data_IF_479980963394
#
_entry.id   IF_479980963394
#
_cell.length_a   1.000
_cell.length_b   1.000
_cell.length_c   1.000
_cell.angle_alpha   90.00
_cell.angle_beta   90.00
_cell.angle_gamma   90.00
#
_symmetry.space_group_name_H-M   'P 1'
#
loop_
_entity.id
_entity.type
_entity.pdbx_description
1 polymer ?
#
# COMPACT_ATOMS: atom_id res chain seq x y z
N UNK A 1 30.92 -6.08 27.77
CA UNK A 1 30.87 -6.32 26.96
C UNK A 1 29.17 -6.13 26.29
N UNK A 2 29.15 -5.18 25.45
CA UNK A 2 27.68 -4.38 25.41
C UNK A 2 26.85 -5.11 24.35
N UNK A 3 25.59 -5.28 24.60
CA UNK A 3 24.66 -5.61 23.89
C UNK A 3 24.52 -4.80 22.39
N UNK A 4 24.89 -5.35 21.24
CA UNK A 4 24.56 -4.64 19.76
C UNK A 4 23.14 -5.14 19.48
N UNK A 5 22.26 -3.60 19.70
CA UNK A 5 20.61 -3.83 19.24
C UNK A 5 20.75 -3.46 18.01
N UNK A 6 20.83 -4.64 17.19
CA UNK A 6 20.43 -4.14 15.62
C UNK A 6 19.23 -3.85 15.54
N UNK A 7 19.07 -1.92 15.86
CA UNK A 7 17.65 -1.40 15.08
C UNK A 7 17.67 -1.80 13.55
N UNK A 8 16.90 -2.56 13.37
CA UNK A 8 16.37 -2.95 12.11
C UNK A 8 15.52 -1.98 11.62
N UNK A 9 15.79 -0.72 10.45
CA UNK A 9 15.03 -0.05 10.34
C UNK A 9 14.41 -0.42 9.04
N UNK A 10 12.87 -1.19 9.76
CA UNK A 10 12.02 -1.72 9.29
C UNK A 10 11.34 -0.57 7.92
N UNK A 11 11.75 -0.49 6.68
CA UNK A 11 11.29 0.74 5.93
C UNK A 11 10.02 0.09 5.71
N UNK A 12 9.10 0.78 6.34
CA UNK A 12 7.90 0.18 6.29
C UNK A 12 7.14 1.27 4.50
N UNK A 13 7.30 0.12 3.65
CA UNK A 13 6.75 0.16 2.02
C UNK A 13 5.29 0.57 2.03
N UNK A 14 5.33 1.92 2.42
CA UNK A 14 3.70 2.04 2.80
C UNK A 14 3.39 2.67 1.18
N UNK A 15 2.20 2.01 0.79
CA UNK A 15 1.54 2.59 -0.69
C UNK A 15 0.57 3.51 -0.24
N UNK A 16 0.84 4.55 -0.60
CA UNK A 16 0.26 5.65 -1.08
C UNK A 16 -0.97 5.69 -2.10
N UNK A 17 -2.37 5.83 -1.44
CA UNK A 17 -3.44 5.96 -2.47
C UNK A 17 -4.08 7.10 -2.68
N UNK A 18 -4.63 7.93 -3.71
CA UNK A 18 -5.76 8.84 -3.85
C UNK A 18 -7.43 8.43 -3.98
N UNK A 19 -8.03 8.15 -2.89
CA UNK A 19 -9.54 7.70 -3.43
C UNK A 19 -10.34 8.95 -3.19
N UNK A 20 -11.44 9.31 -4.18
CA UNK A 20 -12.15 10.12 -4.32
C UNK A 20 -13.41 8.85 -3.57
N UNK A 21 -13.94 9.86 -2.53
CA UNK A 21 -15.10 9.11 -1.49
C UNK A 21 -16.44 9.89 -2.15
N UNK A 22 -17.67 9.51 -2.25
CA UNK A 22 -19.06 9.96 -1.86
C UNK A 22 -18.61 9.85 -0.21
N UNK A 23 -18.82 10.79 0.57
CA UNK A 23 -18.95 10.77 1.74
C UNK A 23 -20.58 10.53 2.11
N UNK A 24 -21.87 10.62 1.79
CA UNK A 24 -22.97 10.54 1.80
C UNK A 24 -23.25 9.13 1.91
N UNK A 25 -22.22 8.29 0.65
CA UNK A 25 -22.74 6.43 0.29
C UNK A 25 -21.42 5.53 1.22
N UNK A 26 -20.59 6.44 1.61
CA UNK A 26 -19.12 6.33 1.82
C UNK A 26 -18.50 5.13 0.99
N UNK A 27 -18.88 5.54 -0.55
CA UNK A 27 -18.27 4.47 -1.42
C UNK A 27 -16.91 5.59 -2.04
N UNK A 28 -16.24 4.29 -2.70
CA UNK A 28 -15.40 4.90 -3.38
C UNK A 28 -15.44 5.26 -4.65
N UNK A 29 -15.74 6.16 -5.40
CA UNK A 29 -16.11 6.87 -6.24
C UNK A 29 -14.85 6.43 -7.63
N UNK A 30 -13.66 6.84 -7.01
CA UNK A 30 -12.10 6.19 -7.70
C UNK A 30 -10.80 6.10 -7.13
N UNK A 31 -10.20 5.82 -7.20
CA UNK A 31 -8.69 5.00 -6.47
C UNK A 31 -7.57 5.34 -8.17
N UNK A 32 -6.80 6.56 -7.65
CA UNK A 32 -5.55 6.89 -8.29
C UNK A 32 -4.37 5.72 -7.78
N UNK A 33 -3.74 5.85 -7.96
CA UNK A 33 -3.00 4.51 -7.34
C UNK A 33 -1.05 4.70 -8.53
N UNK A 34 -0.25 4.82 -7.99
CA UNK A 34 1.14 4.54 -8.63
C UNK A 34 1.21 3.21 -9.05
N UNK A 35 2.71 3.10 -9.69
CA UNK A 35 2.92 1.80 -10.41
C UNK A 35 2.99 0.68 -10.06
N UNK A 36 3.33 0.80 -8.52
CA UNK A 36 3.87 -0.27 -7.51
C UNK A 36 2.61 -0.93 -6.65
N UNK A 37 1.62 -0.08 -6.61
CA UNK A 37 0.37 -0.62 -6.42
C UNK A 37 -0.43 -2.08 -7.18
N UNK A 38 -0.17 -1.22 -8.90
CA UNK A 38 -0.78 -1.41 -9.66
C UNK A 38 -0.54 -2.76 -9.98
N UNK A 39 0.95 -2.91 -10.22
CA UNK A 39 1.53 -4.39 -10.62
C UNK A 39 1.09 -5.25 -9.50
N UNK A 40 1.18 -4.52 -7.85
CA UNK A 40 1.03 -6.05 -6.51
C UNK A 40 -0.41 -6.53 -7.23
N UNK A 41 -1.65 -5.53 -7.70
CA UNK A 41 -2.98 -5.76 -7.36
C UNK A 41 -2.74 -6.97 -8.61
N UNK A 42 -2.32 -6.21 -10.08
CA UNK A 42 -2.68 -7.11 -11.01
C UNK A 42 -1.63 -8.68 -10.76
N UNK A 43 -0.70 -8.64 -9.85
CA UNK A 43 0.23 -10.11 -9.75
C UNK A 43 -1.05 -11.20 -8.72
N UNK A 44 -2.09 -10.42 -8.14
CA UNK A 44 -2.45 -11.03 -7.45
C UNK A 44 -4.02 -11.75 -8.35
N UNK A 45 -4.32 -10.70 -9.45
CA UNK A 45 -5.50 -11.41 -10.11
C UNK A 45 -4.58 -12.17 -11.51
N UNK A 46 -3.37 -12.42 -11.61
CA UNK A 46 -2.56 -13.24 -11.95
C UNK A 46 -2.86 -14.95 -11.84
N UNK A 47 -2.41 -14.56 -10.30
CA UNK A 47 -2.95 -16.31 -9.97
C UNK A 47 -4.03 -16.60 -9.97
N UNK A 48 -4.49 -17.86 -10.51
CA UNK A 48 -5.36 -19.17 -11.20
C UNK A 48 -6.16 -19.56 -9.93
#
# INVERSE_FOLDING_TARGET
MAAAATNTTQTETSVSLKLLLNEESNKVLFAEAGKDFVDILCSFLTMP
#
